data_IF_283439595657
#
_entry.id   IF_283439595657
#
_cell.length_a   1.000
_cell.length_b   1.000
_cell.length_c   1.000
_cell.angle_alpha   90.00
_cell.angle_beta   90.00
_cell.angle_gamma   90.00
#
_symmetry.space_group_name_H-M   'P 1'
#
loop_
_entity.id
_entity.type
_entity.pdbx_description
1 polymer ?
#
# COMPACT_ATOMS: atom_id res chain seq x y z
N UNK A 1 9.91 13.15 8.61
CA UNK A 1 8.69 13.81 8.29
C UNK A 1 7.77 12.69 7.20
N UNK A 2 6.92 11.85 7.41
CA UNK A 2 6.06 11.79 6.13
C UNK A 2 5.55 12.71 5.70
N UNK A 3 5.27 13.32 4.07
CA UNK A 3 4.78 14.25 3.55
C UNK A 3 4.10 13.68 2.17
N UNK A 4 3.01 13.71 1.84
CA UNK A 4 2.37 12.85 0.65
C UNK A 4 2.76 13.67 -0.97
N UNK A 5 3.53 13.18 -2.03
CA UNK A 5 3.40 13.76 -2.70
C UNK A 5 2.92 12.91 -3.96
N UNK A 6 2.14 12.22 -4.15
CA UNK A 6 1.34 11.46 -5.22
C UNK A 6 1.20 12.03 -6.28
N UNK A 7 1.70 11.27 -7.57
CA UNK A 7 2.19 11.75 -8.69
C UNK A 7 0.67 11.27 -9.06
N UNK A 8 -0.07 10.06 -9.65
CA UNK A 8 -0.66 9.78 -9.79
C UNK A 8 -1.18 9.13 -8.62
N UNK A 9 -2.88 8.96 -9.19
CA UNK A 9 -4.30 8.32 -8.36
C UNK A 9 -4.97 8.37 -8.98
N UNK A 10 -5.80 7.35 -8.74
CA UNK A 10 -7.19 6.71 -9.89
C UNK A 10 -8.38 6.77 -8.88
N UNK A 11 -9.53 6.37 -8.96
CA UNK A 11 -10.85 5.73 -8.30
C UNK A 11 -11.22 4.85 -8.67
N UNK A 12 -11.42 3.72 -8.19
CA UNK A 12 -12.32 2.82 -7.89
C UNK A 12 -13.13 2.18 -7.12
N UNK A 13 -13.87 1.64 -7.51
CA UNK A 13 -15.87 1.53 -6.46
C UNK A 13 -15.03 0.21 -5.46
N UNK A 14 -15.04 0.81 -4.05
CA UNK A 14 -14.99 -0.23 -3.19
C UNK A 14 -16.01 -1.50 -2.96
N UNK A 15 -15.15 -2.55 -3.09
CA UNK A 15 -15.37 -3.92 -2.97
C UNK A 15 -16.00 -4.33 -1.41
N UNK A 16 -15.40 -3.41 -0.53
CA UNK A 16 -15.78 -4.00 1.03
C UNK A 16 -15.97 -2.87 2.06
N UNK A 17 -16.08 -2.88 2.79
CA UNK A 17 -15.83 -1.79 3.98
C UNK A 17 -14.41 -0.98 4.27
N UNK A 18 -13.66 0.05 3.86
CA UNK A 18 -12.51 0.08 4.02
C UNK A 18 -12.42 1.25 4.86
N UNK A 19 -13.45 1.56 5.96
CA UNK A 19 -13.70 2.88 6.53
C UNK A 19 -12.44 3.20 7.78
N UNK A 20 -11.74 2.16 7.55
CA UNK A 20 -10.59 2.37 8.58
C UNK A 20 -9.00 1.87 7.87
N UNK A 21 -9.11 1.53 6.59
CA UNK A 21 -8.02 1.39 5.93
C UNK A 21 -7.25 2.56 5.09
N UNK A 22 -7.72 3.60 5.47
CA UNK A 22 -6.62 4.60 5.16
C UNK A 22 -4.92 4.43 5.27
N UNK A 23 -4.24 4.81 4.37
CA UNK A 23 -2.66 4.03 4.48
C UNK A 23 -2.37 3.12 4.33
N UNK A 24 -3.41 2.06 3.74
CA UNK A 24 -3.52 0.65 3.90
C UNK A 24 -2.92 0.45 1.81
N UNK A 25 -2.37 -0.64 1.79
CA UNK A 25 -2.58 -1.65 0.23
C UNK A 25 -3.52 -2.32 0.10
N UNK A 26 -3.95 -1.86 -0.91
CA UNK A 26 -5.10 -2.46 -1.48
C UNK A 26 -4.80 -3.25 -2.87
N UNK A 27 -5.74 -4.40 -3.25
CA UNK A 27 -5.62 -4.97 -4.51
C UNK A 27 -6.84 -4.75 -5.47
N UNK A 28 -6.30 -4.97 -6.47
CA UNK A 28 -7.69 -4.71 -8.11
C UNK A 28 -8.18 -6.19 -7.83
N UNK A 29 -9.31 -6.44 -8.07
CA UNK A 29 -9.79 -7.60 -7.94
C UNK A 29 -10.37 -7.66 -9.53
N UNK A 30 -10.88 -9.14 -9.90
CA UNK A 30 -11.11 -9.54 -11.10
C UNK A 30 -12.73 -8.70 -11.98
N UNK A 31 -13.21 -8.24 -11.03
CA UNK A 31 -14.61 -7.54 -10.95
C UNK A 31 -13.98 -5.65 -11.55
N UNK A 32 -13.35 -5.59 -10.93
CA UNK A 32 -12.45 -3.92 -11.03
C UNK A 32 -12.37 -3.25 -9.81
N UNK A 33 -13.03 -3.53 -8.44
CA UNK A 33 -13.24 -3.60 -7.37
C UNK A 33 -11.85 -3.54 -6.70
N UNK A 34 -11.61 -2.45 -5.38
CA UNK A 34 -10.69 -2.87 -4.63
C UNK A 34 -11.05 -3.11 -3.45
N UNK A 35 -10.23 -3.80 -2.66
CA UNK A 35 -10.25 -4.66 -1.69
C UNK A 35 -9.26 -4.64 -0.81
N UNK A 36 -8.71 -4.61 0.59
CA UNK A 36 -7.58 -4.36 1.37
C UNK A 36 -6.98 -5.72 1.07
N UNK A 37 -5.15 -5.53 0.97
CA UNK A 37 -4.54 -6.49 0.82
C UNK A 37 -4.56 -7.70 1.95
N UNK A 38 -5.05 -8.69 1.44
CA UNK A 38 -5.13 -9.67 2.84
C UNK A 38 -3.67 -11.07 3.12
N UNK A 39 -2.92 -10.75 1.95
CA UNK A 39 -2.08 -11.51 1.62
C UNK A 39 -0.42 -11.11 1.85
N UNK A 40 -0.06 -11.63 2.45
CA UNK A 40 2.07 -11.15 2.95
C UNK A 40 2.09 -11.41 1.48
N UNK A 41 3.04 -10.11 0.73
CA UNK A 41 3.81 -10.41 -0.54
C UNK A 41 3.21 -10.55 -1.60
N UNK A 42 1.64 -10.67 -1.72
CA UNK A 42 0.56 -10.59 -2.85
C UNK A 42 1.00 -8.77 -3.87
N UNK A 43 0.67 -9.25 -4.79
CA UNK A 43 0.44 -8.17 -5.70
C UNK A 43 -0.35 -7.46 -5.30
N UNK A 44 -0.27 -5.68 -5.50
CA UNK A 44 -1.41 -4.74 -4.90
C UNK A 44 -1.50 -3.48 -6.06
N UNK A 45 -2.34 -3.11 -6.28
CA UNK A 45 -2.76 -1.55 -7.54
C UNK A 45 -2.04 -0.26 -6.61
N UNK A 46 -2.28 -0.42 -5.10
CA UNK A 46 -1.58 0.84 -4.73
C UNK A 46 -1.69 0.74 -3.21
N UNK A 47 -2.28 2.22 -2.47
CA UNK A 47 -2.45 2.53 -1.22
C UNK A 47 -3.52 3.55 -1.32
N UNK A 48 -4.57 2.94 -0.38
CA UNK A 48 -5.49 3.91 -0.20
C UNK A 48 -5.86 4.93 0.36
N UNK A 49 -6.26 6.14 0.01
CA UNK A 49 -6.03 7.28 0.59
C UNK A 49 -7.12 8.19 0.96
N UNK A 50 -8.29 7.39 0.91
CA UNK A 50 -9.43 7.50 1.73
C UNK A 50 -10.24 6.85 2.53
N UNK A 51 -11.18 6.93 3.39
CA UNK A 51 -12.14 5.83 4.42
C UNK A 51 -13.19 5.37 3.62
N UNK A 52 -13.36 4.74 2.11
CA UNK A 52 -14.55 4.59 1.78
C UNK A 52 -15.27 3.43 2.50
N UNK A 53 -16.62 3.51 2.58
CA UNK A 53 -17.88 2.60 2.86
C UNK A 53 -17.96 1.70 1.72
N UNK A 54 -18.15 0.32 1.84
CA UNK A 54 -18.59 -0.81 0.24
C UNK A 54 -19.36 0.07 -0.43
N UNK A 55 -19.17 -0.34 -1.84
CA UNK A 55 -19.49 0.93 -3.24
C UNK A 55 -19.21 1.87 -3.24
N UNK A 56 -18.88 2.32 -2.49
CA UNK A 56 -18.11 4.17 -2.79
C UNK A 56 -16.72 4.08 -3.12
N UNK A 57 -16.55 5.65 -3.52
CA UNK A 57 -15.47 5.72 -4.70
C UNK A 57 -14.11 5.66 -3.95
N UNK A 58 -13.33 4.46 -4.19
CA UNK A 58 -11.45 4.95 -3.11
C UNK A 58 -10.90 4.95 -4.09
N UNK A 59 -10.08 5.90 -3.38
CA UNK A 59 -8.91 6.97 -4.18
C UNK A 59 -7.68 6.05 -3.59
N UNK A 60 -7.37 5.52 -4.65
CA UNK A 60 -6.04 4.74 -4.65
C UNK A 60 -4.61 5.60 -5.26
N UNK A 61 -3.52 5.59 -4.68
CA UNK A 61 -2.41 6.14 -5.12
C UNK A 61 -1.65 4.93 -5.90
N UNK A 62 -1.26 5.11 -7.14
CA UNK A 62 -0.78 3.92 -8.01
C UNK A 62 0.80 4.70 -7.86
N UNK A 63 1.33 5.37 -7.59
CA UNK A 63 2.81 5.41 -7.94
C UNK A 63 2.97 6.94 -7.47
N UNK A 64 4.46 7.72 -6.85
CA UNK A 64 5.15 8.47 -6.83
C UNK A 64 5.32 8.32 -4.92
N UNK A 65 5.45 9.39 -4.11
CA UNK A 65 5.51 9.41 -3.23
C UNK A 65 5.05 9.38 -1.98
N UNK A 66 3.80 8.08 -1.35
CA UNK A 66 3.34 8.12 -0.16
C UNK A 66 2.84 7.65 0.58
N UNK A 67 2.13 8.20 1.89
CA UNK A 67 1.88 7.59 2.68
C UNK A 67 1.46 6.04 3.00
N UNK A 68 2.29 5.42 3.88
CA UNK A 68 1.70 3.88 4.06
C UNK A 68 1.61 3.74 5.40
N UNK A 69 1.54 2.94 6.40
CA UNK A 69 0.95 2.15 7.77
C UNK A 69 1.79 1.55 7.79
N UNK A 70 2.97 1.37 8.99
CA UNK A 70 4.16 0.55 8.91
C UNK A 70 3.56 -0.73 9.66
N UNK A 71 3.81 -2.01 9.34
CA UNK A 71 3.48 -3.10 9.83
C UNK A 71 4.18 -4.11 10.81
N UNK A 72 5.41 -2.90 11.25
CA UNK A 72 6.44 -3.75 11.73
C UNK A 72 7.67 -2.22 11.67
N UNK A 73 9.28 -2.71 12.33
CA UNK A 73 10.05 -2.44 12.02
C UNK A 73 10.84 -1.84 10.38
N UNK A 74 11.24 -0.99 10.13
CA UNK A 74 11.55 -0.80 8.75
C UNK A 74 12.81 0.02 8.90
N UNK A 75 13.56 -0.15 7.65
CA UNK A 75 14.94 0.76 7.95
C UNK A 75 14.76 1.60 6.34
N UNK A 76 15.17 2.74 6.40
CA UNK A 76 14.79 3.86 5.38
C UNK A 76 16.11 2.79 4.10
N UNK A 77 15.47 3.42 2.66
CA UNK A 77 15.66 2.56 1.77
C UNK A 77 15.51 0.90 1.37
N UNK A 78 14.71 0.19 2.41
CA UNK A 78 14.45 -0.77 2.44
C UNK A 78 13.10 -1.48 1.47
N UNK A 79 13.38 -2.42 0.65
CA UNK A 79 12.33 -2.83 -0.12
C UNK A 79 10.83 -2.99 0.35
N UNK A 80 9.62 -2.95 -0.03
CA UNK A 80 8.29 -2.84 0.77
C UNK A 80 7.51 -3.15 0.20
N UNK A 81 6.91 -4.32 1.05
CA UNK A 81 5.99 -5.63 0.35
C UNK A 81 4.59 -5.30 1.36
N UNK A 82 2.77 -5.92 0.83
CA UNK A 82 2.06 -5.68 1.90
C UNK A 82 2.15 -7.02 2.79
N UNK A 83 1.50 -6.50 4.03
CA UNK A 83 1.87 -7.74 4.91
C UNK A 83 0.03 -8.14 4.87
N UNK A 84 -0.54 -9.49 5.61
CA UNK A 84 -1.45 -9.38 6.04
C UNK A 84 -3.12 -8.60 5.95
N UNK A 85 -2.59 -7.66 6.80
CA UNK A 85 -3.38 -6.45 6.77
C UNK A 85 -3.33 -5.23 6.10
N UNK A 86 -2.36 -5.29 5.02
CA UNK A 86 -2.51 -4.00 3.97
C UNK A 86 -1.29 -3.18 4.48
N UNK A 87 -0.42 -3.50 5.36
CA UNK A 87 0.53 -2.40 6.22
C UNK A 87 1.54 -2.71 5.55
N UNK A 88 2.63 -1.70 5.42
CA UNK A 88 4.07 -2.12 4.91
C UNK A 88 4.78 -2.98 5.96
N UNK A 89 5.32 -3.67 4.91
CA UNK A 89 6.57 -4.71 5.36
C UNK A 89 7.73 -4.85 4.81
N UNK A 90 9.42 -4.82 5.48
CA UNK A 90 10.70 -5.37 4.58
C UNK A 90 10.21 -6.23 3.84
N UNK A 91 10.64 -6.48 2.82
CA UNK A 91 9.88 -7.42 1.47
C UNK A 91 11.16 -8.42 1.55
N UNK A 92 10.05 -9.41 1.78
CA UNK A 92 10.82 -11.33 1.83
C UNK A 92 11.21 -12.01 0.79
N UNK A 93 12.11 -12.70 0.66
CA UNK A 93 12.16 -13.28 -1.12
C UNK A 93 10.66 -14.43 -1.45
N UNK A 94 10.79 -13.46 -3.02
CA UNK A 94 9.64 -14.72 -3.36
C UNK A 94 8.57 -13.63 -3.37
N UNK A 95 8.33 -12.37 -2.72
CA UNK A 95 7.39 -11.56 -2.62
C UNK A 95 7.66 -9.92 -3.21
N UNK A 96 5.91 -9.40 -4.07
CA UNK A 96 6.55 -8.53 -4.49
C UNK A 96 6.60 -7.09 -3.87
N UNK A 97 6.74 -6.70 -4.76
CA UNK A 97 8.16 -5.56 -3.88
C UNK A 97 7.47 -4.22 -4.09
N UNK A 98 6.01 -3.47 -3.73
CA UNK A 98 4.95 -2.28 -4.09
C UNK A 98 6.28 -1.47 -3.92
N UNK A 99 7.48 -1.32 -3.16
CA UNK A 99 8.34 0.62 -3.21
C UNK A 99 8.89 0.44 -2.55
N UNK A 100 9.93 1.19 -2.57
CA UNK A 100 10.85 1.61 -0.77
C UNK A 100 10.79 2.75 -0.15
N UNK A 101 11.16 2.55 1.43
CA UNK A 101 11.41 2.81 2.34
C UNK A 101 11.57 4.35 2.14
N UNK A 102 11.49 5.81 2.18
CA UNK A 102 11.96 6.88 2.18
C UNK A 102 12.80 7.25 3.70
N UNK A 103 12.29 6.57 4.48
CA UNK A 103 12.09 7.15 6.02
C UNK A 103 12.53 5.94 6.47
N UNK A 104 13.31 5.39 8.03
CA UNK A 104 12.48 4.73 8.99
C UNK A 104 11.59 4.86 9.75
N UNK A 105 11.17 3.59 10.29
CA UNK A 105 10.05 3.85 10.45
C UNK A 105 9.53 2.53 11.88
N UNK A 106 8.82 2.14 12.87
CA UNK A 106 8.46 1.55 13.75
C UNK A 106 7.00 0.92 13.68
N UNK A 107 6.79 -0.18 13.94
CA UNK A 107 5.05 -0.69 13.97
C UNK A 107 4.01 0.65 14.24
N UNK A 108 3.54 0.25 13.28
CA UNK A 108 1.88 0.92 13.26
C UNK A 108 2.10 2.80 12.78
N UNK A 109 3.44 3.40 13.20
CA UNK A 109 3.70 4.82 12.45
C UNK A 109 3.31 4.94 11.30
N UNK A 110 2.57 6.30 10.91
CA UNK A 110 2.46 6.21 9.20
C UNK A 110 3.84 6.82 8.58
N UNK A 111 4.26 6.03 7.73
CA UNK A 111 6.15 6.23 6.91
C UNK A 111 5.25 6.58 5.72
N UNK A 112 6.51 7.76 5.08
CA UNK A 112 6.42 7.78 3.57
C UNK A 112 7.13 6.68 2.42
N UNK A 113 6.72 5.93 1.44
CA UNK A 113 7.64 5.35 0.45
C UNK A 113 7.56 5.50 -0.91
N UNK A 114 8.20 5.58 -1.89
CA UNK A 114 8.01 5.71 -2.97
C UNK A 114 7.44 4.59 -3.75
N UNK A 115 6.50 4.35 -3.62
CA UNK A 115 5.55 3.58 -4.56
C UNK A 115 5.84 3.09 -6.17
N UNK A 116 6.09 2.03 -6.91
CA UNK A 116 6.22 1.40 -7.68
C UNK A 116 5.30 0.56 -8.19
N UNK A 117 5.05 0.79 -9.66
CA UNK A 117 4.34 -0.62 -10.61
C UNK A 117 5.51 -1.10 -11.02
N UNK A 118 5.57 -2.27 -10.67
CA UNK A 118 6.16 -3.26 -12.54
C UNK A 118 6.12 -4.71 -11.57
N UNK A 119 5.00 -5.08 -10.75
CA UNK A 119 5.11 -6.83 -10.12
C UNK A 119 6.94 -6.96 -9.80
N UNK A 120 7.90 -6.28 -9.09
CA UNK A 120 8.84 -7.09 -8.93
C UNK A 120 9.11 -7.62 -7.98
N UNK A 121 9.54 -8.57 -7.88
CA UNK A 121 9.58 -9.66 -7.51
C UNK A 121 11.06 -10.10 -6.25
N UNK A 122 11.43 -9.79 -5.41
CA UNK A 122 12.41 -10.02 -4.19
C UNK A 122 12.71 -11.54 -4.53
N UNK A 123 14.42 -11.56 -5.24
CA UNK A 123 14.49 -12.69 -5.90
C UNK A 123 15.55 -13.64 -4.60
#
# INVERSE_FOLDING_TARGET
MAVMQSRDTRSFVDGESLTAAQFKFVTLESDGQVDLADAAGENCIGVLLNNPAAGEAATVAISGKVMVTSGGTIAAGAAIQTDANGDALTAASGDVVMGYALEAAFDGQIMAIELIQGGNVVA
#
